data_IF_994890262921
#
_entry.id   IF_994890262921
#
_cell.length_a   1.000
_cell.length_b   1.000
_cell.length_c   1.000
_cell.angle_alpha   90.00
_cell.angle_beta   90.00
_cell.angle_gamma   90.00
#
_symmetry.space_group_name_H-M   'P 1'
#
loop_
_entity.id
_entity.type
_entity.pdbx_description
1 polymer ?
#
# COMPACT_ATOMS: atom_id res chain seq x y z
N UNK A 1 8.32 -28.72 5.69
CA UNK A 1 8.34 -28.40 5.69
C UNK A 1 8.22 -27.81 4.93
N UNK A 2 8.09 -26.81 4.70
CA UNK A 2 7.73 -26.18 4.63
C UNK A 2 8.20 -25.40 4.12
N UNK A 3 7.86 -25.26 3.89
CA UNK A 3 8.22 -25.04 3.37
C UNK A 3 8.69 -23.83 2.73
N UNK A 4 9.51 -23.57 2.43
CA UNK A 4 10.01 -22.36 2.52
C UNK A 4 9.82 -21.82 2.23
N UNK A 5 8.52 -21.82 1.54
CA UNK A 5 8.34 -20.90 0.94
C UNK A 5 8.03 -19.88 1.31
N UNK A 6 8.56 -18.43 1.23
CA UNK A 6 8.16 -17.78 1.81
C UNK A 6 7.31 -16.86 0.94
N UNK A 7 6.26 -17.05 0.85
CA UNK A 7 5.54 -15.77 -0.07
C UNK A 7 5.49 -14.69 0.52
N UNK A 8 5.79 -13.44 0.00
CA UNK A 8 6.11 -12.09 0.84
C UNK A 8 4.61 -12.09 1.42
N UNK A 9 4.55 -11.57 2.72
CA UNK A 9 3.44 -11.49 3.39
C UNK A 9 2.77 -9.73 3.07
N UNK A 10 1.81 -9.76 2.90
CA UNK A 10 0.98 -8.73 2.69
C UNK A 10 0.37 -7.87 3.58
N UNK A 11 0.74 -6.45 3.87
CA UNK A 11 0.53 -5.93 4.83
C UNK A 11 -0.26 -4.42 4.41
N UNK A 12 -0.90 -3.89 5.65
CA UNK A 12 -1.59 -2.42 5.03
C UNK A 12 -0.80 -1.71 5.03
N UNK A 13 -1.31 -0.76 4.10
CA UNK A 13 -0.40 0.55 3.56
C UNK A 13 -1.10 1.99 3.61
N UNK A 14 -0.76 2.66 3.86
CA UNK A 14 -1.38 4.26 3.85
C UNK A 14 -0.75 5.08 2.53
N UNK A 15 -1.68 5.23 1.74
CA UNK A 15 -1.55 5.79 0.59
C UNK A 15 -1.88 6.88 0.51
N UNK A 16 -0.76 8.18 0.16
CA UNK A 16 -1.57 9.52 0.04
C UNK A 16 -1.11 10.56 -1.33
N UNK A 17 -1.69 11.22 -0.91
CA UNK A 17 -0.77 12.39 -2.31
C UNK A 17 -1.67 12.52 -3.59
N UNK A 18 -1.29 13.50 -4.58
CA UNK A 18 -1.84 13.58 -5.89
C UNK A 18 -2.01 12.34 -6.79
N UNK A 19 -1.15 11.68 -6.71
CA UNK A 19 -1.77 10.18 -7.50
C UNK A 19 -2.99 9.77 -7.02
N UNK A 20 -3.25 9.54 -5.55
CA UNK A 20 -4.22 8.88 -5.24
C UNK A 20 -5.42 10.06 -5.29
N UNK A 21 -5.47 11.45 -5.52
CA UNK A 21 -6.59 11.92 -5.63
C UNK A 21 -6.47 12.25 -7.51
N UNK A 22 -5.51 12.08 -7.97
CA UNK A 22 -5.83 11.93 -9.74
C UNK A 22 -6.38 10.89 -9.97
N UNK A 23 -6.12 9.81 -9.41
CA UNK A 23 -7.18 8.44 -10.01
C UNK A 23 -5.96 7.41 -10.73
N UNK A 24 -4.78 8.27 -10.68
CA UNK A 24 -3.46 7.13 -11.12
C UNK A 24 -2.91 6.37 -10.27
N UNK A 25 -3.32 5.99 -9.15
CA UNK A 25 -3.02 5.11 -8.06
C UNK A 25 -3.69 3.81 -8.25
N UNK A 26 -5.51 4.37 -8.26
CA UNK A 26 -5.96 3.41 -8.78
C UNK A 26 -5.73 2.60 -9.92
N UNK A 27 -5.16 3.48 -11.30
CA UNK A 27 -5.16 2.49 -12.49
C UNK A 27 -4.02 1.65 -11.94
N UNK A 28 -3.25 2.37 -11.36
CA UNK A 28 -2.21 1.49 -10.67
C UNK A 28 -2.00 0.03 -10.04
N UNK A 29 -3.22 0.12 -8.83
CA UNK A 29 -4.13 -0.69 -8.31
C UNK A 29 -4.64 -1.79 -9.04
N UNK A 30 -5.53 -1.53 -10.24
CA UNK A 30 -6.13 -2.01 -10.87
C UNK A 30 -5.14 -3.30 -12.32
N UNK A 31 -4.10 -2.63 -12.12
CA UNK A 31 -3.29 -3.22 -13.03
C UNK A 31 -2.22 -4.18 -12.55
N UNK A 32 -2.38 -4.22 -11.43
CA UNK A 32 -1.47 -5.05 -10.50
C UNK A 32 -2.50 -5.91 -9.53
N UNK A 33 -2.51 -7.36 -9.82
CA UNK A 33 -3.05 -8.20 -8.75
C UNK A 33 -2.41 -8.18 -7.55
N UNK A 34 -0.95 -7.78 -7.16
CA UNK A 34 -1.40 -7.93 -6.00
C UNK A 34 -1.18 -7.08 -5.20
N UNK A 35 -1.78 -6.02 -5.86
CA UNK A 35 -2.35 -4.78 -4.31
C UNK A 35 -3.83 -5.01 -4.56
N UNK A 36 -4.31 -4.49 -3.43
CA UNK A 36 -5.63 -4.26 -3.17
C UNK A 36 -5.77 -2.83 -2.55
N UNK A 37 -6.85 -2.29 -3.01
CA UNK A 37 -6.78 -0.98 -2.39
C UNK A 37 -8.24 -1.63 -1.35
N UNK A 38 -8.21 -1.09 0.04
CA UNK A 38 -9.46 -1.82 1.43
C UNK A 38 -10.14 -0.43 1.24
N UNK A 39 -9.96 0.44 1.41
CA UNK A 39 -10.75 1.40 2.08
C UNK A 39 -10.15 2.81 1.74
N UNK A 40 -11.35 3.89 1.06
CA UNK A 40 -10.24 5.41 1.36
C UNK A 40 -10.95 5.74 2.22
N UNK A 41 -10.28 6.86 3.09
CA UNK A 41 -10.54 7.80 4.28
C UNK A 41 -10.37 8.71 3.38
N UNK A 42 -9.95 9.49 2.63
CA UNK A 42 -9.76 10.91 1.99
C UNK A 42 -9.59 10.74 0.67
N UNK A 43 -10.32 11.88 -0.27
CA UNK A 43 -9.86 11.87 -1.71
C UNK A 43 -8.61 11.55 -1.94
N UNK A 44 -7.33 11.95 -0.81
CA UNK A 44 -6.31 11.77 -1.78
C UNK A 44 -5.38 10.46 -0.40
N UNK A 45 -6.42 9.72 0.03
CA UNK A 45 -5.54 8.88 1.14
C UNK A 45 -6.42 7.17 1.33
N UNK A 46 -5.66 6.55 1.23
CA UNK A 46 -6.50 5.08 0.48
C UNK A 46 -5.24 3.96 1.39
N UNK A 47 -6.42 3.23 1.75
CA UNK A 47 -5.58 2.03 2.63
C UNK A 47 -5.14 0.95 1.94
N UNK A 48 -3.86 0.61 1.35
CA UNK A 48 -3.35 -0.98 0.51
C UNK A 48 -2.91 -2.16 1.37
N UNK A 49 -3.51 -3.44 0.80
CA UNK A 49 -3.23 -4.59 1.00
C UNK A 49 -1.77 -4.89 0.10
N UNK A 50 -0.74 -4.69 0.53
CA UNK A 50 0.35 -5.19 -0.40
C UNK A 50 1.63 -5.10 0.21
N UNK A 51 2.73 -6.06 -0.59
CA UNK A 51 3.34 -6.36 -0.01
C UNK A 51 4.51 -5.21 -0.28
N UNK A 52 5.50 -4.98 0.69
CA UNK A 52 6.69 -3.70 1.03
C UNK A 52 7.13 -3.82 -1.30
N UNK A 53 7.62 -4.76 -1.47
CA UNK A 53 8.38 -4.84 -2.55
C UNK A 53 7.58 -3.59 -3.81
N UNK A 54 5.88 -4.35 -3.40
CA UNK A 54 4.89 -3.46 -4.44
C UNK A 54 4.82 -2.27 -4.25
N UNK A 55 4.52 -2.02 -2.67
CA UNK A 55 4.56 -0.59 -2.41
C UNK A 55 5.53 0.44 -3.32
N UNK A 56 7.03 -0.39 -2.90
CA UNK A 56 8.04 0.44 -3.50
C UNK A 56 8.20 0.63 -4.79
N UNK A 57 7.73 -0.35 -5.69
CA UNK A 57 7.38 -0.29 -6.99
C UNK A 57 5.56 0.93 -7.31
N UNK A 58 4.72 0.92 -6.63
CA UNK A 58 4.02 1.71 -6.93
C UNK A 58 4.56 3.29 -6.83
N UNK A 59 5.16 3.67 -5.60
CA UNK A 59 5.89 5.30 -5.62
C UNK A 59 6.65 4.81 -6.04
N UNK A 60 7.66 4.18 -6.91
CA UNK A 60 8.62 5.05 -8.02
C UNK A 60 7.57 5.20 -9.13
N UNK A 61 6.88 4.15 -9.33
CA UNK A 61 5.73 4.99 -10.51
C UNK A 61 5.26 6.66 -10.43
N UNK A 62 4.60 6.69 -9.19
CA UNK A 62 4.14 7.76 -9.32
C UNK A 62 5.17 8.53 -8.78
N UNK A 63 6.50 8.28 -8.10
CA UNK A 63 7.60 9.88 -7.82
C UNK A 63 6.50 10.22 -6.29
N UNK A 64 6.94 11.46 -6.42
CA UNK A 64 6.91 12.46 -5.59
C UNK A 64 5.43 13.01 -5.31
N UNK A 65 4.50 12.16 -5.97
CA UNK A 65 2.94 12.25 -6.30
C UNK A 65 2.42 11.38 -5.23
N UNK A 66 3.32 10.11 -5.02
CA UNK A 66 2.57 9.56 -3.66
C UNK A 66 3.51 9.59 -2.34
N UNK A 67 2.87 9.04 -0.87
CA UNK A 67 3.72 9.17 -0.42
C UNK A 67 3.28 7.45 0.41
N UNK A 68 3.70 6.75 0.70
CA UNK A 68 3.42 5.00 1.09
C UNK A 68 4.41 5.03 2.27
N UNK A 69 3.03 4.87 3.54
CA UNK A 69 3.45 4.43 4.80
C UNK A 69 3.11 2.81 5.27
N UNK A 70 3.74 2.91 6.00
CA UNK A 70 3.18 1.21 6.86
C UNK A 70 1.83 1.46 7.69
N UNK A 71 1.12 1.36 7.28
CA UNK A 71 -0.48 1.25 8.60
C UNK A 71 0.04 0.26 9.57
N UNK A 72 0.64 0.58 10.60
CA UNK A 72 1.04 -0.13 11.58
C UNK A 72 0.09 0.40 12.93
N UNK A 73 -0.63 -0.44 13.34
CA UNK A 73 -1.76 0.15 14.40
C UNK A 73 -1.00 0.01 15.42
N UNK A 74 -0.92 1.25 16.18
CA UNK A 74 -0.26 1.56 17.62
C UNK A 74 -0.36 0.33 18.61
N UNK A 75 0.57 -0.10 18.81
CA UNK A 75 0.22 -1.07 19.58
C UNK A 75 0.48 -0.35 21.38
N UNK A 76 -0.05 -0.82 21.92
CA UNK A 76 -0.89 -0.29 23.60
C UNK A 76 0.54 -0.55 23.84
N UNK A 77 0.59 -0.15 25.14
CA UNK A 77 2.11 -0.04 25.74
C UNK A 77 1.70 -0.93 26.19
N UNK A 78 3.02 -1.58 26.30
CA UNK A 78 3.10 -3.24 27.50
C UNK A 78 3.37 -2.68 28.20
N UNK A 79 2.52 -3.16 29.58
CA UNK A 79 2.90 -2.69 30.72
C UNK A 79 3.25 -3.01 31.92
#
# INVERSE_FOLDING_TARGET
MPSGETEPEQECWLAQGPAVASGRLAELVAADPKVQELRRLAPDLVVLLATAETTARLQAACGGDLVVEKDEPLAPPQG
#
